data_IF_472876637776
#
_entry.id   IF_472876637776
#
_cell.length_a   1.000
_cell.length_b   1.000
_cell.length_c   1.000
_cell.angle_alpha   90.00
_cell.angle_beta   90.00
_cell.angle_gamma   90.00
#
_symmetry.space_group_name_H-M   'P 1'
#
loop_
_entity.id
_entity.type
_entity.pdbx_description
1 polymer ?
#
# COMPACT_ATOMS: atom_id res chain seq x y z
N UNK A 1 29.82 28.91 -6.62
CA UNK A 1 29.37 27.54 -6.13
C UNK A 1 29.42 26.64 -7.98
N UNK A 2 29.90 26.01 -8.40
CA UNK A 2 30.03 25.27 -9.43
C UNK A 2 28.64 24.29 -9.59
N UNK A 3 28.40 24.25 -10.61
CA UNK A 3 26.73 23.63 -10.72
C UNK A 3 27.57 21.99 -10.67
N UNK A 4 26.70 20.58 -10.45
CA UNK A 4 26.82 19.05 -9.91
C UNK A 4 26.73 18.84 -11.26
N UNK A 5 28.16 17.53 -11.61
CA UNK A 5 27.58 16.99 -12.72
C UNK A 5 26.71 16.49 -12.97
N UNK A 6 25.80 16.78 -14.40
CA UNK A 6 25.27 15.83 -15.20
C UNK A 6 25.23 14.20 -15.06
N UNK A 7 24.58 13.39 -15.06
CA UNK A 7 24.36 12.27 -15.10
C UNK A 7 25.14 12.04 -16.42
N UNK A 8 25.94 10.94 -16.31
CA UNK A 8 26.24 10.75 -17.90
C UNK A 8 25.66 9.21 -18.15
N UNK A 9 24.40 9.38 -18.95
CA UNK A 9 23.22 8.71 -19.32
C UNK A 9 23.97 7.78 -20.91
N UNK A 10 25.18 8.18 -21.50
CA UNK A 10 25.95 7.74 -22.35
C UNK A 10 26.50 6.55 -22.04
N UNK A 11 27.41 6.87 -21.02
CA UNK A 11 27.88 5.19 -20.14
C UNK A 11 26.84 4.19 -19.74
N UNK A 12 25.91 4.98 -18.61
CA UNK A 12 24.87 4.04 -18.02
C UNK A 12 24.17 3.03 -19.21
N UNK A 13 24.23 3.76 -20.27
CA UNK A 13 23.30 2.75 -21.28
C UNK A 13 24.40 1.73 -21.94
N UNK A 14 25.86 2.11 -21.93
CA UNK A 14 26.53 1.63 -22.79
C UNK A 14 27.27 0.29 -21.86
N UNK A 15 26.86 0.45 -20.26
CA UNK A 15 27.31 -0.63 -19.15
C UNK A 15 26.93 -1.85 -19.15
N UNK A 16 27.62 -2.67 -18.92
CA UNK A 16 26.94 -4.19 -19.11
C UNK A 16 26.44 -4.45 -17.99
N UNK A 17 25.94 -5.61 -17.35
CA UNK A 17 25.01 -6.00 -16.46
C UNK A 17 26.10 -6.79 -15.56
N UNK A 18 27.01 -7.28 -15.89
CA UNK A 18 28.77 -7.96 -14.94
C UNK A 18 28.87 -6.49 -14.69
N UNK A 19 29.01 -5.30 -15.18
CA UNK A 19 29.63 -3.81 -14.21
C UNK A 19 28.94 -3.06 -13.61
N UNK A 20 27.62 -3.35 -13.76
CA UNK A 20 26.77 -2.98 -13.20
C UNK A 20 26.68 -3.92 -11.76
N UNK A 21 26.68 -5.17 -11.61
CA UNK A 21 26.57 -6.15 -10.67
C UNK A 21 27.57 -5.70 -9.68
N UNK A 22 29.33 -5.68 -10.30
CA UNK A 22 30.61 -5.47 -9.66
C UNK A 22 30.08 -4.25 -8.63
N UNK A 23 29.56 -2.97 -9.61
CA UNK A 23 29.51 -1.68 -8.68
C UNK A 23 28.43 -2.34 -7.71
N UNK A 24 27.33 -2.87 -7.42
CA UNK A 24 26.19 -2.96 -6.75
C UNK A 24 26.99 -3.78 -5.49
N UNK A 25 27.83 -4.65 -6.21
CA UNK A 25 28.84 -5.31 -4.57
C UNK A 25 29.33 -4.72 -3.79
N UNK A 26 30.24 -3.48 -4.37
CA UNK A 26 31.54 -3.33 -4.06
C UNK A 26 31.02 -1.80 -3.35
N UNK A 27 29.58 -1.27 -3.63
CA UNK A 27 28.61 0.00 -3.25
C UNK A 27 28.49 -0.42 -1.60
N UNK A 28 29.34 0.39 -0.70
CA UNK A 28 29.24 0.35 0.70
C UNK A 28 28.23 1.12 1.02
N UNK A 29 27.40 2.44 0.56
CA UNK A 29 26.80 2.60 1.27
C UNK A 29 25.50 2.11 0.47
N UNK A 30 25.30 1.27 -0.15
CA UNK A 30 24.25 0.25 -0.83
C UNK A 30 24.42 -1.47 -0.63
N UNK A 31 24.53 -1.51 0.40
CA UNK A 31 24.92 -3.13 1.01
C UNK A 31 23.87 -3.59 0.44
N UNK A 32 24.14 -5.10 0.37
CA UNK A 32 22.71 -6.09 -0.42
C UNK A 32 22.07 -6.59 0.84
N UNK A 33 20.50 -6.19 0.60
CA UNK A 33 19.54 -6.76 1.80
C UNK A 33 20.00 -8.08 1.80
N UNK A 34 19.79 -8.45 3.60
CA UNK A 34 19.96 -9.48 4.35
C UNK A 34 18.73 -10.31 3.42
N UNK A 35 18.55 -11.94 3.16
CA UNK A 35 18.17 -12.67 2.32
C UNK A 35 17.26 -12.90 3.44
N UNK A 36 16.96 -12.72 4.82
CA UNK A 36 15.71 -12.82 5.76
C UNK A 36 14.65 -11.71 5.85
N UNK A 37 15.13 -10.24 4.88
CA UNK A 37 14.14 -9.24 4.15
C UNK A 37 13.36 -9.31 3.00
N UNK A 38 14.50 -10.43 2.18
CA UNK A 38 12.93 -10.96 0.98
C UNK A 38 12.03 -11.97 1.83
N UNK A 39 12.83 -12.70 2.79
CA UNK A 39 11.68 -13.80 2.98
C UNK A 39 10.59 -12.79 4.11
N UNK A 40 10.44 -11.99 4.00
CA UNK A 40 10.00 -10.98 5.14
C UNK A 40 9.15 -10.23 4.42
N UNK A 41 9.27 -10.13 3.26
CA UNK A 41 8.66 -9.24 2.41
C UNK A 41 7.62 -10.36 1.20
N UNK A 42 6.42 -10.29 1.41
CA UNK A 42 5.44 -10.58 0.75
C UNK A 42 5.26 -9.86 -0.37
N UNK A 43 5.09 -10.92 -1.28
CA UNK A 43 5.05 -10.15 -2.62
C UNK A 43 3.53 -9.64 -3.05
N UNK A 44 3.49 -8.05 -2.92
CA UNK A 44 2.19 -7.30 -2.62
C UNK A 44 1.82 -7.47 -4.43
N UNK A 45 1.08 -8.29 -4.77
CA UNK A 45 1.00 -7.89 -6.12
C UNK A 45 0.17 -6.87 -6.47
N UNK A 46 0.10 -5.68 -7.30
CA UNK A 46 -0.75 -4.32 -7.43
C UNK A 46 -2.30 -4.92 -8.04
N UNK A 47 -3.22 -4.89 -6.80
CA UNK A 47 -4.52 -5.13 -7.42
C UNK A 47 -4.61 -4.13 -8.15
N UNK A 48 -5.48 -4.58 -9.74
CA UNK A 48 -5.90 -3.66 -10.14
C UNK A 48 -7.03 -2.99 -9.78
N UNK A 49 -7.18 -2.03 -9.80
CA UNK A 49 -8.78 -1.34 -9.65
C UNK A 49 -9.24 -1.01 -10.59
N UNK A 50 -10.64 -1.70 -10.31
CA UNK A 50 -12.08 -1.92 -11.50
C UNK A 50 -12.09 -0.14 -11.72
N UNK A 51 -12.15 0.64 -12.57
CA UNK A 51 -12.89 1.71 -12.91
C UNK A 51 -13.86 1.44 -13.35
N UNK A 52 -14.76 2.41 -12.59
CA UNK A 52 -16.07 2.29 -12.78
C UNK A 52 -16.76 3.77 -12.49
N UNK A 53 -18.21 4.17 -13.10
CA UNK A 53 -18.80 5.37 -12.96
C UNK A 53 -19.36 5.31 -11.50
N UNK A 54 -19.51 6.14 -10.86
CA UNK A 54 -19.93 6.45 -9.23
C UNK A 54 -20.34 7.84 -9.11
N UNK A 55 -21.48 8.46 -8.80
CA UNK A 55 -21.87 9.32 -8.40
C UNK A 55 -21.55 9.42 -7.19
N UNK A 56 -20.85 10.78 -6.49
CA UNK A 56 -20.90 10.94 -4.96
C UNK A 56 -21.21 12.67 -4.75
N UNK A 57 -21.70 12.68 -3.34
CA UNK A 57 -21.71 14.20 -3.72
C UNK A 57 -20.38 15.60 -3.86
N UNK A 58 -20.96 16.39 -4.24
CA UNK A 58 -20.08 17.70 -4.48
C UNK A 58 -19.20 18.06 -3.51
N UNK A 59 -19.50 17.82 -2.49
CA UNK A 59 -18.66 18.58 -1.17
C UNK A 59 -17.41 17.68 -0.74
N UNK A 60 -18.03 16.07 -0.71
CA UNK A 60 -17.17 15.03 -0.54
C UNK A 60 -16.23 14.91 -2.03
N UNK A 61 -16.44 14.80 -2.88
CA UNK A 61 -15.08 15.13 -3.64
C UNK A 61 -14.48 16.70 -4.07
N UNK A 62 -14.77 17.95 -3.88
CA UNK A 62 -14.22 18.92 -3.60
C UNK A 62 -13.39 18.98 -2.26
N UNK A 63 -13.54 18.16 -1.04
CA UNK A 63 -12.97 17.88 0.32
C UNK A 63 -11.80 17.03 -0.46
N UNK A 64 -11.95 15.83 -0.72
CA UNK A 64 -10.73 14.69 -1.48
C UNK A 64 -9.83 15.64 -2.54
N UNK A 65 -10.40 16.31 -3.23
CA UNK A 65 -9.25 17.12 -4.14
C UNK A 65 -8.55 17.97 -3.09
N UNK A 66 -9.04 18.73 -2.43
CA UNK A 66 -8.59 19.73 -1.23
C UNK A 66 -7.13 18.93 -0.33
N UNK A 67 -7.19 17.84 -0.75
CA UNK A 67 -6.01 16.76 0.02
C UNK A 67 -4.99 16.29 -1.32
N UNK A 68 -4.64 17.61 -1.74
CA UNK A 68 -3.88 17.24 -3.27
C UNK A 68 -3.78 16.00 -4.07
N UNK A 69 -2.69 15.87 -4.90
CA UNK A 69 -2.36 14.33 -6.05
C UNK A 69 -3.02 13.25 -5.21
N UNK A 70 -3.24 12.71 -5.84
CA UNK A 70 -3.58 10.94 -5.30
C UNK A 70 -5.16 11.21 -4.15
N UNK A 71 -5.84 12.07 -4.31
CA UNK A 71 -6.99 12.68 -4.00
C UNK A 71 -7.84 10.83 -3.98
N UNK A 72 -7.77 10.28 -4.97
CA UNK A 72 -9.23 9.08 -5.49
C UNK A 72 -8.64 8.14 -4.96
N UNK A 73 -6.65 7.93 -4.56
CA UNK A 73 -6.15 6.77 -3.70
C UNK A 73 -7.02 6.96 -2.43
N UNK A 74 -6.30 8.14 -1.68
CA UNK A 74 -7.00 7.99 -0.62
C UNK A 74 -8.26 7.88 -0.30
N UNK A 75 -9.16 8.69 -1.30
CA UNK A 75 -10.68 8.13 -0.66
C UNK A 75 -10.82 6.46 -1.06
N UNK A 76 -10.05 5.74 -1.64
CA UNK A 76 -10.63 4.22 -1.67
C UNK A 76 -10.19 3.85 -0.79
N UNK A 77 -9.09 4.36 0.13
CA UNK A 77 -8.19 3.63 1.54
C UNK A 77 -9.39 3.72 2.40
N UNK A 78 -10.02 5.32 2.54
CA UNK A 78 -11.35 5.16 3.75
C UNK A 78 -12.44 3.93 3.27
N UNK A 79 -12.73 4.35 1.82
CA UNK A 79 -13.62 3.40 1.60
C UNK A 79 -13.77 1.93 2.16
N UNK A 80 -11.95 1.40 1.33
CA UNK A 80 -11.77 0.31 1.97
C UNK A 80 -11.13 -0.31 3.72
N UNK A 81 -11.67 0.90 4.40
CA UNK A 81 -11.08 0.58 5.58
C UNK A 81 -12.39 0.49 6.40
N UNK A 82 -13.36 1.27 5.81
CA UNK A 82 -14.81 1.31 6.02
C UNK A 82 -15.44 -0.15 5.60
N UNK A 83 -14.85 -0.57 4.82
CA UNK A 83 -15.00 -1.88 4.34
C UNK A 83 -14.69 -3.19 5.44
N UNK A 84 -13.90 -3.18 5.62
CA UNK A 84 -12.87 -4.16 6.22
C UNK A 84 -13.89 -3.72 7.77
N UNK A 85 -13.46 -2.78 7.97
CA UNK A 85 -14.46 -2.26 9.55
C UNK A 85 -15.54 -3.07 9.82
N UNK A 86 -16.73 -2.81 8.64
CA UNK A 86 -18.12 -3.48 8.43
C UNK A 86 -18.18 -4.87 8.33
N UNK A 87 -16.72 -5.30 7.50
CA UNK A 87 -17.08 -6.92 7.52
C UNK A 87 -16.58 -7.73 9.01
N UNK A 88 -15.71 -6.91 9.39
CA UNK A 88 -15.19 -7.51 11.21
C UNK A 88 -16.36 -7.62 11.96
N UNK A 89 -17.33 -6.56 12.10
CA UNK A 89 -18.62 -6.32 12.66
C UNK A 89 -19.68 -7.02 12.40
N UNK A 90 -20.00 -7.68 11.48
CA UNK A 90 -20.67 -8.69 11.25
C UNK A 90 -20.52 -10.12 11.27
N UNK A 91 -18.91 -10.62 11.62
CA UNK A 91 -18.27 -11.66 11.96
C UNK A 91 -18.38 -12.30 13.26
N UNK A 92 -19.31 -11.03 14.34
CA UNK A 92 -18.68 -11.31 15.24
C UNK A 92 -20.31 -12.00 16.20
N UNK A 93 -21.19 -13.02 16.26
CA UNK A 93 -22.07 -13.00 17.15
C UNK A 93 -21.90 -12.58 18.43
N UNK A 94 -23.23 -11.87 18.76
CA UNK A 94 -23.92 -11.63 20.22
C UNK A 94 -23.85 -12.08 21.35
N UNK A 95 -23.41 -12.65 21.73
CA UNK A 95 -23.33 -13.04 22.95
C UNK A 95 -23.83 -12.66 24.07
N UNK A 96 -25.33 -12.46 24.17
CA UNK A 96 -26.34 -11.99 25.15
C UNK A 96 -26.94 -13.18 25.29
N UNK A 97 -26.65 -13.13 27.13
CA UNK A 97 -27.45 -13.78 27.82
C UNK A 97 -28.90 -13.46 28.11
N UNK A 98 -29.57 -15.14 27.95
CA UNK A 98 -30.54 -15.29 28.41
C UNK A 98 -31.04 -16.34 29.55
N UNK A 99 -30.33 -16.50 30.44
CA UNK A 99 -31.27 -16.87 31.90
C UNK A 99 -32.39 -17.87 31.38
N UNK A 100 -31.67 -18.76 32.37
CA UNK A 100 -32.22 -19.83 32.20
C UNK A 100 -33.23 -19.77 33.20
N UNK A 101 -34.60 -19.59 32.93
CA UNK A 101 -35.62 -20.02 33.41
C UNK A 101 -36.29 -21.28 33.93
N UNK A 102 -35.79 -21.50 34.94
CA UNK A 102 -35.78 -23.14 35.39
C UNK A 102 -37.53 -23.01 36.21
N UNK A 103 -38.35 -23.72 35.70
CA UNK A 103 -39.58 -23.87 36.00
C UNK A 103 -39.94 -25.54 36.37
N UNK A 104 -39.77 -25.93 37.38
CA UNK A 104 -40.65 -27.32 37.89
C UNK A 104 -39.16 -28.32 38.12
N UNK A 105 -39.52 -28.84 39.20
CA UNK A 105 -40.19 -29.65 39.99
C UNK A 105 -40.46 -29.79 41.55
#
# INVERSE_FOLDING_TARGET
MAPRAGTDWARLRAMTDAEADRGARSDRENPLAEASWLEAGGLVEPVRKRAISLRLDPDVIEWFRSTGPRYQSRMNAVLRAFVEHRRRDVATPSKTTSSGRSRGR
#
